data_IF_662891982896
#
_entry.id   IF_662891982896
#
_cell.length_a   1.000
_cell.length_b   1.000
_cell.length_c   1.000
_cell.angle_alpha   90.00
_cell.angle_beta   90.00
_cell.angle_gamma   90.00
#
_symmetry.space_group_name_H-M   'P 1'
#
loop_
_entity.id
_entity.type
_entity.pdbx_description
1 polymer ?
#
# COMPACT_ATOMS: atom_id res chain seq x y z
N UNK A 1 -15.52 -10.19 -2.85
CA UNK A 1 -15.57 -9.89 -3.57
C UNK A 1 -13.72 -9.15 -4.27
N UNK A 2 -13.60 -9.59 -5.40
CA UNK A 2 -12.51 -9.49 -5.86
C UNK A 2 -11.61 -8.17 -5.89
N UNK A 3 -12.52 -7.20 -6.06
CA UNK A 3 -12.35 -5.67 -6.52
C UNK A 3 -11.46 -4.79 -5.43
N UNK A 4 -10.67 -5.31 -4.00
CA UNK A 4 -10.23 -4.76 -2.91
C UNK A 4 -8.97 -5.36 -3.43
N UNK A 5 -8.57 -6.42 -3.97
CA UNK A 5 -7.09 -7.04 -4.54
C UNK A 5 -6.61 -6.35 -5.79
N UNK A 6 -7.29 -5.43 -6.45
CA UNK A 6 -6.68 -4.89 -7.20
C UNK A 6 -6.80 -3.53 -7.02
N UNK A 7 -6.65 -3.27 -5.73
CA UNK A 7 -6.34 -1.99 -5.42
C UNK A 7 -4.88 -1.78 -4.74
N UNK A 8 -4.33 -3.08 -4.63
CA UNK A 8 -3.02 -2.47 -4.47
C UNK A 8 -1.76 -2.09 -5.57
N UNK A 9 -2.18 -1.02 -4.97
CA UNK A 9 -1.05 0.72 -5.43
C UNK A 9 -2.22 1.62 -6.12
N UNK A 10 -3.24 1.28 -6.09
CA UNK A 10 -4.36 2.47 -6.85
C UNK A 10 -5.41 2.84 -5.97
N UNK A 11 -4.97 4.18 -4.56
CA UNK A 11 -5.41 4.87 -3.99
C UNK A 11 -6.17 4.30 -2.64
N UNK A 12 -5.94 4.24 -1.57
CA UNK A 12 -6.99 4.21 -0.12
C UNK A 12 -7.96 5.79 -0.40
N UNK A 13 -8.98 6.14 -0.09
CA UNK A 13 -9.89 6.94 -0.42
C UNK A 13 -9.20 7.99 0.70
N UNK A 14 -8.65 8.93 -0.35
CA UNK A 14 -8.15 10.43 -0.25
C UNK A 14 -6.73 10.09 -0.25
N UNK A 15 -6.15 8.87 -0.43
CA UNK A 15 -4.29 9.33 -0.44
C UNK A 15 -3.96 8.22 -2.17
N UNK A 16 -3.32 9.16 -2.99
CA UNK A 16 -2.79 8.75 -4.01
C UNK A 16 -1.26 8.00 -4.30
N UNK A 17 -0.46 8.43 -3.14
CA UNK A 17 0.99 7.88 -3.21
C UNK A 17 1.77 9.09 -3.94
N UNK A 18 0.92 10.61 -3.92
CA UNK A 18 1.37 11.67 -4.72
C UNK A 18 2.43 12.42 -3.61
N UNK A 19 2.78 12.52 -2.62
CA UNK A 19 3.26 12.70 -1.67
C UNK A 19 3.37 11.73 -0.66
N UNK A 20 4.66 12.10 0.10
CA UNK A 20 5.44 11.43 1.32
C UNK A 20 4.11 10.93 2.05
N UNK A 21 3.02 12.34 2.79
CA UNK A 21 2.23 12.06 3.87
C UNK A 21 1.27 11.20 3.08
N UNK A 22 0.59 10.94 1.53
CA UNK A 22 0.11 10.29 1.26
C UNK A 22 0.50 8.54 0.98
N UNK A 23 1.57 8.54 1.03
CA UNK A 23 2.01 7.15 0.89
C UNK A 23 2.28 6.54 2.05
N UNK A 24 2.79 7.27 2.99
CA UNK A 24 2.53 7.21 5.08
C UNK A 24 1.06 6.58 5.48
N UNK A 25 -0.18 7.14 4.40
CA UNK A 25 -1.41 7.47 5.08
C UNK A 25 -1.46 5.61 4.53
N UNK A 26 -1.17 5.29 3.11
CA UNK A 26 -1.35 4.03 2.42
C UNK A 26 -0.92 2.79 3.02
N UNK A 27 0.64 3.16 3.56
CA UNK A 27 1.47 1.91 4.36
C UNK A 27 0.63 1.73 5.41
N UNK A 28 0.69 2.46 6.23
CA UNK A 28 -0.38 2.56 7.61
C UNK A 28 -1.76 1.94 7.13
N UNK A 29 -2.88 1.63 6.30
CA UNK A 29 -3.88 1.25 6.12
C UNK A 29 -3.37 -0.46 5.63
N UNK A 30 -2.19 -0.45 4.94
CA UNK A 30 -1.98 -1.83 4.39
C UNK A 30 -1.27 -3.04 6.27
N UNK A 31 -0.95 -2.05 6.46
CA UNK A 31 -0.08 -2.64 7.54
C UNK A 31 -0.61 -3.74 8.73
N UNK A 32 -1.80 -3.69 8.94
CA UNK A 32 -2.84 -4.24 10.15
C UNK A 32 -3.27 -5.61 9.19
N UNK A 33 -3.57 -5.11 7.75
CA UNK A 33 -4.28 -6.39 7.38
C UNK A 33 -3.02 -7.43 6.94
N UNK A 34 -1.50 -7.24 6.66
CA UNK A 34 -0.55 -7.76 6.84
C UNK A 34 -0.25 -8.17 8.23
N UNK A 35 -0.47 -7.45 9.26
CA UNK A 35 0.03 -7.80 10.90
C UNK A 35 -1.01 -9.59 11.25
N UNK A 36 -2.10 -9.08 10.39
CA UNK A 36 -3.08 -10.00 10.94
C UNK A 36 -3.63 -11.08 9.63
N UNK A 37 -3.12 -11.43 8.93
CA UNK A 37 -2.86 -12.10 8.30
C UNK A 37 -3.93 -12.46 6.71
N UNK A 38 -4.52 -11.27 6.86
CA UNK A 38 -5.87 -10.85 5.77
C UNK A 38 -5.00 -10.88 4.46
N UNK A 39 -3.72 -10.41 4.33
CA UNK A 39 -3.05 -10.76 2.84
C UNK A 39 -2.23 -11.50 2.93
N UNK A 40 -1.82 -12.09 2.03
CA UNK A 40 -0.88 -13.67 2.13
C UNK A 40 0.53 -12.62 2.12
N UNK A 41 1.33 -13.28 2.63
CA UNK A 41 3.04 -12.56 2.73
C UNK A 41 3.53 -12.35 1.24
N UNK A 42 3.02 -13.01 -0.08
CA UNK A 42 3.55 -12.19 -1.12
C UNK A 42 2.71 -11.07 -1.87
N UNK A 43 1.35 -10.65 -0.60
CA UNK A 43 0.68 -9.47 -1.02
C UNK A 43 1.41 -8.56 -0.61
N UNK A 44 1.82 -8.94 0.90
CA UNK A 44 2.45 -7.77 1.84
C UNK A 44 3.73 -7.42 1.09
N UNK A 45 4.38 -8.28 0.67
CA UNK A 45 5.76 -7.88 -0.18
C UNK A 45 5.91 -7.03 -0.91
N UNK A 46 4.58 -7.38 -1.68
CA UNK A 46 4.86 -6.42 -3.09
C UNK A 46 4.33 -5.41 -3.22
N UNK A 47 3.40 -4.95 -1.52
CA UNK A 47 3.30 -3.67 -1.35
C UNK A 47 4.33 -2.99 -0.50
N UNK A 48 4.95 -3.53 -0.20
CA UNK A 48 6.21 -2.80 0.40
C UNK A 48 7.66 -2.51 -0.70
N UNK A 49 7.58 -3.75 -1.89
CA UNK A 49 8.57 -3.20 -2.63
C UNK A 49 7.78 -1.68 -3.51
N UNK A 50 6.37 -1.97 -3.82
CA UNK A 50 5.63 -0.89 -4.09
C UNK A 50 5.61 0.33 -3.78
N UNK A 51 5.86 0.82 -2.37
CA UNK A 51 5.63 1.46 -1.21
C UNK A 51 7.59 2.07 -1.13
N UNK A 52 8.23 1.17 -1.63
CA UNK A 52 9.76 1.83 -1.37
C UNK A 52 10.23 2.53 -2.48
N UNK A 53 9.85 1.90 -4.10
CA UNK A 53 10.08 2.57 -5.39
C UNK A 53 8.97 4.39 -5.54
N UNK A 54 7.95 4.05 -4.80
CA UNK A 54 7.25 5.39 -4.81
C UNK A 54 8.20 6.01 -4.31
N UNK A 55 8.20 5.54 -2.88
CA UNK A 55 9.06 6.73 -1.84
C UNK A 55 10.46 7.59 -2.72
N UNK A 56 10.88 6.01 -3.25
CA UNK A 56 12.36 6.98 -3.84
C UNK A 56 11.75 8.07 -5.20
N UNK A 57 10.82 7.62 -6.01
CA UNK A 57 10.04 9.15 -6.50
C UNK A 57 9.61 10.22 -6.03
N UNK A 58 9.63 10.15 -4.73
CA UNK A 58 8.49 11.67 -3.72
C UNK A 58 10.21 12.58 -3.53
N UNK A 59 11.65 11.98 -3.00
CA UNK A 59 12.70 12.55 -2.46
C UNK A 59 12.79 13.63 -3.59
#
# INVERSE_FOLDING_TARGET
>A
MPALRSAIGNSLAGAQGKTVADQNKIDKTMAPGCALGLYTPAECDRHTRASAARRSELK
#
